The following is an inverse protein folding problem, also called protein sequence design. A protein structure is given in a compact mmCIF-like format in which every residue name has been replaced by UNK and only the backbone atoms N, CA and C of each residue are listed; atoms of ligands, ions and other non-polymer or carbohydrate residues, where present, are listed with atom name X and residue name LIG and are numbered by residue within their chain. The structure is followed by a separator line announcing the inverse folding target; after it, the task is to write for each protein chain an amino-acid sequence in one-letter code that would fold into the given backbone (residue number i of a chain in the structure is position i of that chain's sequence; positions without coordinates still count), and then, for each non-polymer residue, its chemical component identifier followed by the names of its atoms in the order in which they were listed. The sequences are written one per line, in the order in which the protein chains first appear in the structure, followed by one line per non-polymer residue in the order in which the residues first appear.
data_IF_553520251799
#
_entry.id   IF_553520251799
#
_cell.length_a   1.000
_cell.length_b   1.000
_cell.length_c   1.000
_cell.angle_alpha   90.00
_cell.angle_beta   90.00
_cell.angle_gamma   90.00
#
_symmetry.space_group_name_H-M   'P 1'
#
loop_
_entity.id
_entity.type
_entity.pdbx_description
1 polymer ?
#
# COMPACT_ATOMS: atom_id res chain seq x y z
N UNK A 1 -24.28 22.78 15.88
CA UNK A 1 -22.79 23.23 15.60
C UNK A 1 -23.16 21.15 14.69
N UNK A 2 -23.10 21.21 13.36
CA UNK A 2 -22.90 19.56 13.31
C UNK A 2 -21.43 18.94 13.12
N UNK A 3 -21.62 17.87 14.08
CA UNK A 3 -20.13 17.22 14.12
C UNK A 3 -19.81 16.03 12.92
N UNK A 4 -19.20 16.49 12.21
CA UNK A 4 -18.97 15.64 10.63
C UNK A 4 -18.15 14.63 11.58
N UNK A 5 -18.49 13.69 12.01
CA UNK A 5 -17.89 12.38 12.19
C UNK A 5 -17.32 12.08 10.80
N UNK A 6 -15.83 12.00 10.65
CA UNK A 6 -15.53 11.41 9.54
C UNK A 6 -15.24 9.83 9.47
N UNK A 7 -16.21 9.30 9.24
CA UNK A 7 -16.28 7.75 9.01
C UNK A 7 -14.59 7.37 8.34
N UNK A 8 -13.95 6.83 9.77
CA UNK A 8 -12.58 6.41 9.39
C UNK A 8 -13.10 4.45 9.43
N UNK A 9 -13.87 4.43 8.26
CA UNK A 9 -14.22 3.42 7.36
C UNK A 9 -12.70 3.08 6.88
N UNK A 10 -12.87 1.51 6.87
CA UNK A 10 -11.64 1.06 5.77
C UNK A 10 -11.93 1.78 4.35
N UNK A 11 -11.00 2.50 4.39
CA UNK A 11 -10.78 3.03 2.85
C UNK A 11 -10.67 2.12 1.69
N UNK A 12 -11.48 2.04 0.99
CA UNK A 12 -11.29 1.33 -0.20
C UNK A 12 -10.54 1.25 -0.42
N UNK A 13 -9.22 0.22 -0.79
CA UNK A 13 -8.22 0.71 -1.39
C UNK A 13 -8.37 1.28 -3.03
N UNK A 14 -7.78 2.23 -2.97
CA UNK A 14 -6.85 3.40 -4.36
C UNK A 14 -6.41 2.15 -5.36
N UNK A 15 -6.77 2.55 -6.18
CA UNK A 15 -5.77 1.98 -7.41
C UNK A 15 -5.37 2.70 -8.55
N UNK A 16 -4.62 2.87 -8.93
CA UNK A 16 -4.11 2.92 -9.87
C UNK A 16 -3.36 2.52 -10.90
N UNK A 17 -3.67 2.18 -12.37
CA UNK A 17 -3.27 1.52 -13.03
C UNK A 17 -3.58 0.10 -13.14
N UNK A 18 -4.74 -0.37 -12.31
CA UNK A 18 -4.96 -1.44 -11.66
C UNK A 18 -4.29 -2.42 -10.74
N UNK A 19 -3.08 -1.65 -9.94
CA UNK A 19 -2.31 -1.71 -8.53
C UNK A 19 -3.04 -1.09 -7.48
N UNK A 20 -2.75 -1.50 -6.44
CA UNK A 20 -3.39 -1.25 -4.97
C UNK A 20 -2.47 -0.23 -4.95
N UNK A 21 -2.46 1.47 -4.60
CA UNK A 21 -1.90 2.07 -3.88
C UNK A 21 -2.60 3.01 -2.37
N UNK A 22 -1.97 3.76 -1.63
CA UNK A 22 -1.59 3.72 -0.49
C UNK A 22 -1.57 5.56 -0.08
N UNK A 23 -2.42 6.18 0.70
CA UNK A 23 -2.10 7.62 0.36
C UNK A 23 -0.98 8.23 0.84
N UNK A 24 -0.54 7.45 2.24
CA UNK A 24 0.59 8.01 2.85
C UNK A 24 1.74 6.32 2.73
N UNK A 25 2.92 6.84 3.23
CA UNK A 25 3.95 5.81 3.07
C UNK A 25 4.22 4.87 4.39
N UNK A 26 3.28 5.70 5.55
CA UNK A 26 3.11 4.98 6.85
C UNK A 26 1.95 3.62 6.68
N UNK A 27 1.01 3.58 5.57
CA UNK A 27 -0.05 2.92 5.26
C UNK A 27 0.56 1.82 4.71
N UNK A 28 1.14 2.00 3.30
CA UNK A 28 1.75 1.26 2.70
C UNK A 28 3.13 0.43 3.08
N UNK A 29 3.77 1.12 4.09
CA UNK A 29 4.23 0.23 5.19
C UNK A 29 3.78 -0.65 6.08
N UNK A 30 2.43 -0.65 6.47
CA UNK A 30 1.71 -1.23 7.61
C UNK A 30 1.00 -2.71 6.70
N UNK A 31 0.63 -2.15 5.35
CA UNK A 31 0.53 -3.51 4.39
C UNK A 31 1.38 -4.06 4.01
N UNK A 32 2.62 -3.73 3.90
CA UNK A 32 3.92 -4.68 3.43
C UNK A 32 4.16 -5.39 4.50
N UNK A 33 3.96 -4.90 5.82
CA UNK A 33 4.38 -6.08 6.89
C UNK A 33 3.12 -7.23 7.05
N UNK A 34 2.10 -6.44 6.98
CA UNK A 34 1.10 -7.83 6.78
C UNK A 34 1.20 -8.67 6.09
N UNK A 35 1.62 -8.12 4.33
CA UNK A 35 1.91 -9.26 3.30
C UNK A 35 3.12 -9.95 3.64
N UNK A 36 3.99 -9.44 4.10
CA UNK A 36 5.12 -10.04 4.26
C UNK A 36 4.90 -11.26 5.84
N UNK A 37 4.62 -10.97 6.54
CA UNK A 37 4.11 -12.05 7.68
C UNK A 37 3.14 -13.32 7.36
N UNK A 38 2.21 -12.42 6.01
CA UNK A 38 1.41 -13.90 5.96
C UNK A 38 2.24 -14.87 4.74
N UNK A 39 2.97 -13.69 3.92
CA UNK A 39 3.96 -14.78 3.16
C UNK A 39 5.42 -14.62 3.16
N UNK A 40 6.06 -15.36 4.27
CA UNK A 40 7.36 -14.84 4.27
C UNK A 40 8.43 -14.91 3.31
N UNK A 41 7.37 -15.78 2.19
CA UNK A 41 9.17 -15.86 0.84
C UNK A 41 8.35 -14.12 0.10
N UNK A 42 7.76 -13.88 0.12
CA UNK A 42 7.26 -12.70 -0.40
C UNK A 42 8.23 -11.46 -0.16
N UNK A 43 8.29 -10.43 -0.66
CA UNK A 43 9.46 -9.69 -0.22
C UNK A 43 8.97 -8.34 -0.92
N UNK A 44 8.74 -7.02 -0.67
CA UNK A 44 7.89 -6.10 -1.36
C UNK A 44 8.90 -5.25 -0.97
N UNK A 45 8.67 -3.80 -2.02
CA UNK A 45 9.25 -2.82 -1.75
C UNK A 45 8.35 -1.57 -1.94
N UNK A 46 8.40 -0.45 -1.69
CA UNK A 46 7.44 0.55 -1.09
C UNK A 46 7.99 1.87 -1.75
N UNK A 47 6.92 2.07 -3.55
CA UNK A 47 7.50 3.29 -4.31
C UNK A 47 6.57 4.37 -4.76
N UNK A 48 7.12 5.60 -4.46
CA UNK A 48 6.55 6.83 -4.94
C UNK A 48 5.91 6.63 -6.30
N UNK A 49 4.60 6.82 -6.62
CA UNK A 49 4.10 6.64 -8.46
C UNK A 49 3.95 8.34 -8.38
N UNK A 50 4.86 8.87 -9.57
CA UNK A 50 4.42 10.03 -10.07
C UNK A 50 3.31 10.64 -11.13
N UNK A 51 2.19 8.95 -10.80
CA UNK A 51 1.05 9.68 -12.21
C UNK A 51 0.33 9.93 -11.00
N UNK A 52 0.22 9.15 -9.84
CA UNK A 52 -1.11 9.16 -9.04
C UNK A 52 -0.47 9.70 -7.59
N UNK A 53 0.83 10.33 -7.24
CA UNK A 53 1.66 10.87 -6.04
C UNK A 53 1.28 10.01 -5.07
N UNK A 54 0.72 8.76 -5.02
CA UNK A 54 0.68 7.97 -3.79
C UNK A 54 1.83 6.51 -4.02
N UNK A 55 1.94 5.98 -2.75
CA UNK A 55 2.65 5.07 -2.42
C UNK A 55 2.28 3.44 -2.90
N UNK A 56 3.11 2.81 -3.52
CA UNK A 56 2.60 1.58 -4.57
C UNK A 56 3.56 0.27 -3.51
N UNK A 57 2.48 -0.54 -3.69
CA UNK A 57 3.97 -1.80 -3.31
C UNK A 57 4.62 -2.82 -4.72
N UNK A 58 5.47 -3.13 -4.66
CA UNK A 58 5.95 -3.77 -6.04
C UNK A 58 6.68 -5.27 -5.39
N UNK A 59 6.96 -6.46 -5.96
CA UNK A 59 7.44 -7.01 -5.55
C UNK A 59 9.23 -7.23 -5.99
N UNK A 60 10.11 -7.35 -4.92
CA UNK A 60 11.48 -7.52 -4.96
C UNK A 60 11.58 -8.93 -5.68
N UNK A 61 12.34 -9.24 -7.12
CA UNK A 61 12.69 -10.26 -7.62
C UNK A 61 13.79 -10.48 -6.92
N UNK A 62 13.73 -11.80 -6.06
CA UNK A 62 15.06 -12.10 -5.13
C UNK A 62 15.91 -12.37 -6.68
N UNK A 63 17.00 -12.35 -6.47
CA UNK A 63 17.87 -13.25 -7.84
C UNK A 63 18.11 -14.55 -7.53
N UNK A 64 17.04 -15.33 -8.71
CA UNK A 64 17.05 -16.77 -9.38
C UNK A 64 18.94 -17.00 -8.93
N UNK A 65 19.53 -17.68 -8.10
CA UNK A 65 20.39 -17.87 -8.05
C UNK A 65 20.67 -19.07 -9.24
#
# INVERSE_FOLDING_TARGET
MKHKIRQTGPTTPRTCGGKRCYTTKQEAKHVKSEQEIINPELELSIYRCLTCSSYHLTRRKTPTE
#
